data_IF_029501141891
#
_entry.id   IF_029501141891
#
_cell.length_a   1.000
_cell.length_b   1.000
_cell.length_c   1.000
_cell.angle_alpha   90.00
_cell.angle_beta   90.00
_cell.angle_gamma   90.00
#
_symmetry.space_group_name_H-M   'P 1'
#
loop_
_entity.id
_entity.type
_entity.pdbx_description
1 polymer ?
#
# COMPACT_ATOMS: atom_id res chain seq x y z
N UNK A 1 -31.19 -8.58 7.54
CA UNK A 1 -30.93 -9.15 5.85
C UNK A 1 -31.29 -10.38 5.90
N UNK A 2 -31.95 -10.62 4.43
CA UNK A 2 -32.38 -12.25 3.97
C UNK A 2 -31.33 -12.92 4.11
N UNK A 3 -31.32 -13.76 4.77
CA UNK A 3 -30.04 -15.01 4.45
C UNK A 3 -29.98 -15.56 2.86
N UNK A 4 -31.53 -15.29 2.39
CA UNK A 4 -30.93 -16.21 0.96
C UNK A 4 -30.44 -14.82 -0.26
N UNK A 5 -30.40 -13.51 0.08
CA UNK A 5 -30.21 -12.65 -0.52
C UNK A 5 -28.66 -12.84 -0.46
N UNK A 6 -28.22 -12.43 0.75
CA UNK A 6 -26.42 -12.47 0.90
C UNK A 6 -25.95 -13.70 0.10
N UNK A 7 -26.44 -14.95 0.60
CA UNK A 7 -26.22 -16.33 0.09
C UNK A 7 -25.97 -16.29 -1.54
N UNK A 8 -27.26 -16.28 -2.27
CA UNK A 8 -27.48 -15.74 -3.94
C UNK A 8 -26.41 -14.88 -4.08
N UNK A 9 -26.08 -14.11 -3.66
CA UNK A 9 -25.24 -12.38 -4.21
C UNK A 9 -23.92 -13.08 -4.03
N UNK A 10 -23.52 -13.87 -2.82
CA UNK A 10 -21.90 -14.52 -2.88
C UNK A 10 -21.35 -15.39 -3.49
N UNK A 11 -22.67 -16.49 -4.17
CA UNK A 11 -22.46 -17.26 -5.08
C UNK A 11 -22.35 -16.72 -6.19
N UNK A 12 -22.59 -15.69 -6.71
CA UNK A 12 -22.44 -15.15 -8.30
C UNK A 12 -21.59 -14.34 -7.75
N UNK A 13 -21.20 -13.77 -6.89
CA UNK A 13 -19.62 -13.13 -6.66
C UNK A 13 -18.83 -14.31 -6.99
N UNK A 14 -18.30 -14.94 -6.00
CA UNK A 14 -17.41 -16.23 -6.30
C UNK A 14 -17.48 -17.54 -7.15
N UNK A 15 -18.43 -17.57 -7.56
CA UNK A 15 -18.59 -18.45 -8.40
C UNK A 15 -18.24 -19.75 -8.23
N UNK A 16 -18.55 -21.29 -8.80
CA UNK A 16 -17.42 -22.38 -8.20
C UNK A 16 -16.36 -22.43 -8.85
N UNK A 17 -16.04 -22.18 -10.04
CA UNK A 17 -14.43 -22.10 -10.51
C UNK A 17 -14.12 -20.38 -9.76
N UNK A 18 -14.77 -20.32 -9.54
CA UNK A 18 -13.70 -18.66 -8.70
C UNK A 18 -13.00 -19.05 -7.51
N UNK A 19 -14.12 -20.08 -6.71
CA UNK A 19 -12.89 -20.53 -5.67
C UNK A 19 -11.95 -21.19 -5.51
N UNK A 20 -11.78 -22.13 -6.74
CA UNK A 20 -11.02 -23.46 -7.05
C UNK A 20 -9.81 -22.06 -7.11
N UNK A 21 -9.94 -21.52 -8.48
CA UNK A 21 -9.19 -20.61 -8.93
C UNK A 21 -8.14 -19.88 -7.65
N UNK A 22 -9.42 -19.11 -6.86
CA UNK A 22 -8.61 -18.19 -6.00
C UNK A 22 -8.06 -18.92 -4.97
N UNK A 23 -7.85 -19.91 -4.74
CA UNK A 23 -7.34 -21.39 -4.11
C UNK A 23 -6.53 -21.50 -4.44
N UNK A 24 -6.13 -21.83 -5.43
CA UNK A 24 -5.10 -22.28 -6.52
C UNK A 24 -3.57 -21.14 -6.67
N UNK A 25 -4.13 -19.55 -6.77
CA UNK A 25 -3.73 -18.60 -6.64
C UNK A 25 -3.24 -18.40 -5.38
N UNK A 26 -3.86 -18.85 -4.33
CA UNK A 26 -3.33 -18.35 -3.31
C UNK A 26 -1.90 -19.07 -2.56
N UNK A 27 -2.60 -20.47 -2.95
CA UNK A 27 -1.10 -21.43 -3.07
C UNK A 27 0.16 -21.19 -3.78
N UNK A 28 -0.09 -21.03 -5.16
CA UNK A 28 0.48 -20.52 -6.11
C UNK A 28 1.83 -19.16 -4.85
N UNK A 29 0.88 -18.56 -4.77
CA UNK A 29 1.50 -17.30 -4.07
C UNK A 29 2.24 -17.41 -2.74
N UNK A 30 1.41 -18.46 -1.70
CA UNK A 30 2.34 -19.15 -0.98
C UNK A 30 3.94 -19.87 -1.35
N UNK A 31 3.49 -20.38 -2.08
CA UNK A 31 4.91 -21.25 -2.79
C UNK A 31 5.56 -20.25 -3.73
N UNK A 32 5.49 -19.29 -4.28
CA UNK A 32 6.71 -18.13 -4.78
C UNK A 32 7.05 -17.69 -3.60
N UNK A 33 6.35 -17.35 -2.68
CA UNK A 33 6.84 -16.89 -1.69
C UNK A 33 7.83 -17.65 -0.35
N UNK A 34 7.76 -18.76 -0.62
CA UNK A 34 8.16 -19.84 -0.01
C UNK A 34 9.83 -19.79 -0.60
N UNK A 35 10.05 -19.51 -1.95
CA UNK A 35 11.32 -19.88 -2.79
C UNK A 35 11.85 -18.67 -2.71
N UNK A 36 13.06 -18.73 -1.88
CA UNK A 36 14.53 -17.60 -2.29
C UNK A 36 14.39 -17.25 -3.56
N UNK A 37 14.47 -18.46 -4.32
CA UNK A 37 15.07 -18.58 -5.51
C UNK A 37 14.71 -17.94 -6.60
N UNK A 38 13.30 -17.38 -6.21
CA UNK A 38 12.24 -16.53 -7.30
C UNK A 38 12.13 -15.15 -6.88
N UNK A 39 12.97 -14.88 -6.04
CA UNK A 39 12.78 -13.37 -5.66
C UNK A 39 11.52 -12.92 -5.15
N UNK A 40 10.92 -13.29 -4.17
CA UNK A 40 9.65 -13.29 -3.43
C UNK A 40 10.17 -14.03 -2.00
N UNK A 41 11.29 -13.44 -1.63
CA UNK A 41 11.54 -13.32 -0.01
C UNK A 41 11.20 -12.61 0.95
N UNK A 42 10.36 -11.65 -0.03
CA UNK A 42 9.47 -10.49 1.07
C UNK A 42 8.17 -10.73 1.69
N UNK A 43 8.20 -10.14 2.29
CA UNK A 43 6.46 -10.39 3.07
C UNK A 43 5.44 -9.38 2.06
N UNK A 44 6.32 -8.15 1.56
CA UNK A 44 5.71 -7.41 0.57
C UNK A 44 5.30 -7.96 -0.59
N UNK A 45 6.29 -8.69 -1.15
CA UNK A 45 5.90 -9.53 -2.33
C UNK A 45 4.50 -10.75 -2.37
N UNK A 46 4.62 -11.63 -1.11
CA UNK A 46 3.58 -12.21 -1.03
C UNK A 46 2.37 -11.22 -0.99
N UNK A 47 2.28 -10.49 -0.31
CA UNK A 47 1.23 -9.08 -0.21
C UNK A 47 1.03 -8.98 -1.48
N UNK A 48 1.55 -8.09 -2.14
CA UNK A 48 1.47 -7.93 -3.89
C UNK A 48 0.80 -9.17 -4.25
N UNK A 49 0.98 -10.57 -4.31
CA UNK A 49 0.50 -11.34 -4.80
C UNK A 49 -0.97 -11.82 -4.56
N UNK A 50 -1.15 -11.68 -3.32
CA UNK A 50 -2.16 -12.06 -2.10
C UNK A 50 -3.62 -10.80 -3.05
N UNK A 51 -2.94 -9.30 -2.74
CA UNK A 51 -3.41 -8.18 -3.67
C UNK A 51 -4.54 -8.51 -4.51
N UNK A 52 -3.75 -9.36 -5.70
CA UNK A 52 -4.66 -9.41 -6.88
C UNK A 52 -6.08 -9.78 -6.82
N UNK A 53 -6.54 -11.09 -6.15
CA UNK A 53 -8.00 -11.44 -5.28
C UNK A 53 -8.83 -9.87 -4.92
N UNK A 54 -8.21 -9.15 -4.26
CA UNK A 54 -9.13 -8.62 -4.09
C UNK A 54 -9.46 -7.22 -4.87
N UNK A 55 -8.50 -7.11 -5.41
CA UNK A 55 -8.54 -6.36 -6.85
C UNK A 55 -9.56 -7.12 -8.12
N UNK A 56 -9.49 -8.51 -8.28
CA UNK A 56 -10.37 -8.85 -9.22
C UNK A 56 -12.05 -9.04 -8.78
N UNK A 57 -11.93 -9.24 -7.12
CA UNK A 57 -13.24 -8.48 -6.50
C UNK A 57 -13.86 -7.42 -7.47
N UNK A 58 -12.97 -6.40 -7.03
CA UNK A 58 -13.40 -4.90 -7.28
C UNK A 58 -14.03 -4.99 -8.97
N UNK A 59 -13.40 -5.42 -10.11
CA UNK A 59 -14.08 -5.53 -11.15
C UNK A 59 -15.13 -6.49 -10.97
N UNK A 60 -15.32 -7.67 -10.11
CA UNK A 60 -16.27 -8.27 -10.18
C UNK A 60 -17.27 -7.67 -9.66
N UNK A 61 -17.28 -6.85 -8.68
CA UNK A 61 -18.19 -5.68 -7.90
C UNK A 61 -19.11 -5.25 -9.21
N UNK A 62 -18.10 -4.29 -9.64
CA UNK A 62 -18.12 -3.57 -11.01
C UNK A 62 -19.16 -4.21 -12.26
N UNK A 63 -18.91 -5.52 -12.47
CA UNK A 63 -20.14 -6.37 -13.31
C UNK A 63 -21.10 -7.03 -12.96
N UNK A 64 -21.39 -7.25 -11.83
CA UNK A 64 -22.39 -7.62 -11.06
C UNK A 64 -23.21 -6.56 -11.08
N UNK A 65 -22.93 -5.39 -10.96
CA UNK A 65 -23.81 -4.17 -10.72
C UNK A 65 -24.40 -3.72 -12.16
N UNK A 66 -23.25 -4.01 -12.97
CA UNK A 66 -23.96 -3.79 -14.41
C UNK A 66 -24.98 -4.74 -15.08
N UNK A 67 -24.72 -6.06 -14.62
CA UNK A 67 -25.39 -7.58 -14.90
C UNK A 67 -26.72 -7.35 -14.58
N UNK A 68 -27.11 -6.64 -12.99
CA UNK A 68 -28.32 -6.61 -12.46
C UNK A 68 -29.15 -5.69 -13.55
N UNK A 69 -28.84 -4.50 -13.81
CA UNK A 69 -29.31 -3.67 -14.58
C UNK A 69 -29.72 -4.49 -15.81
N UNK A 70 -29.26 -4.95 -16.27
CA UNK A 70 -29.65 -5.61 -17.78
C UNK A 70 -30.27 -6.55 -17.46
N UNK A 71 -30.40 -7.31 -16.57
CA UNK A 71 -31.70 -8.36 -16.20
C UNK A 71 -32.67 -7.67 -15.86
N UNK A 72 -32.89 -6.06 -16.17
CA UNK A 72 -34.32 -5.68 -15.73
C UNK A 72 -34.46 -5.81 -13.93
N UNK A 73 -33.71 -5.92 -13.14
CA UNK A 73 -33.73 -6.75 -11.50
C UNK A 73 -34.00 -5.37 -10.81
N UNK A 74 -34.11 -4.25 -11.86
CA UNK A 74 -34.27 -2.81 -10.63
C UNK A 74 -35.65 -2.69 -10.37
N UNK A 75 -36.52 -3.09 -11.38
CA UNK A 75 -37.88 -3.35 -10.96
C UNK A 75 -38.79 -4.49 -9.77
N UNK A 76 -38.25 -5.46 -9.83
CA UNK A 76 -38.11 -6.71 -9.17
C UNK A 76 -37.66 -6.22 -7.71
N UNK A 77 -36.48 -5.60 -7.43
CA UNK A 77 -36.02 -5.11 -6.25
C UNK A 77 -36.51 -3.62 -5.98
N UNK A 78 -37.10 -2.56 -6.75
CA UNK A 78 -38.00 -1.81 -6.01
C UNK A 78 -39.47 -2.35 -5.38
N UNK A 79 -40.11 -3.54 -5.72
CA UNK A 79 -41.21 -4.16 -5.17
C UNK A 79 -40.60 -4.82 -3.97
N UNK A 80 -39.68 -5.56 -4.20
CA UNK A 80 -38.93 -6.20 -2.64
C UNK A 80 -38.29 -5.36 -1.23
N UNK A 81 -37.76 -4.16 -1.62
CA UNK A 81 -36.41 -3.53 -1.34
C UNK A 81 -37.37 -1.97 -1.67
N UNK A 82 -38.64 -1.67 -1.06
CA UNK A 82 -39.02 -0.15 -1.06
C UNK A 82 -38.14 1.34 -1.03
N UNK A 83 -37.12 0.86 -0.01
CA UNK A 83 -36.17 1.17 0.59
C UNK A 83 -34.65 1.01 -0.25
N UNK A 84 -34.54 0.76 -1.06
CA UNK A 84 -33.78 0.80 -2.09
C UNK A 84 -31.80 0.33 -0.83
N UNK A 85 -32.30 -0.31 -0.02
CA UNK A 85 -30.65 -0.72 0.82
C UNK A 85 -30.36 -2.04 1.31
N UNK A 86 -31.10 -2.79 0.76
CA UNK A 86 -30.96 -4.64 1.49
C UNK A 86 -30.00 -5.12 0.16
N UNK A 87 -30.31 -4.38 -1.22
CA UNK A 87 -29.43 -5.08 -2.34
C UNK A 87 -28.36 -4.53 -2.14
N UNK A 88 -27.97 -3.32 -2.19
CA UNK A 88 -26.45 -3.02 -2.39
C UNK A 88 -25.23 -3.32 -1.08
N UNK A 89 -26.06 -3.22 -0.17
CA UNK A 89 -25.88 -3.87 1.32
C UNK A 89 -25.43 -5.72 1.20
N UNK A 90 -26.14 -6.62 0.31
CA UNK A 90 -25.84 -7.63 0.14
C UNK A 90 -24.86 -7.94 -0.81
N UNK A 91 -24.62 -7.36 -2.08
CA UNK A 91 -23.55 -7.07 -3.05
C UNK A 91 -22.51 -6.77 -1.97
N UNK A 92 -22.50 -5.55 -1.72
CA UNK A 92 -21.14 -5.27 -0.74
C UNK A 92 -20.84 -6.42 -0.11
N UNK A 93 -21.92 -7.22 0.93
CA UNK A 93 -21.08 -7.93 1.92
C UNK A 93 -20.84 -9.25 1.29
N UNK A 94 -21.61 -9.62 0.46
CA UNK A 94 -20.98 -10.70 -0.22
C UNK A 94 -19.91 -10.14 -0.82
N UNK A 95 -18.87 -9.51 -1.69
CA UNK A 95 -17.99 -9.06 -2.11
C UNK A 95 -16.66 -8.88 -0.95
N UNK A 96 -17.14 -8.39 0.15
CA UNK A 96 -16.57 -8.58 1.39
C UNK A 96 -16.55 -9.45 2.45
N UNK A 97 -17.74 -10.16 2.74
CA UNK A 97 -17.00 -11.40 3.00
C UNK A 97 -16.39 -12.24 2.22
N UNK A 98 -16.16 -12.57 0.46
CA UNK A 98 -15.00 -13.27 0.02
C UNK A 98 -13.92 -12.55 0.07
N UNK A 99 -13.41 -11.15 -0.03
CA UNK A 99 -12.51 -10.51 0.53
C UNK A 99 -11.67 -10.94 1.92
N UNK A 100 -12.54 -11.24 3.04
CA UNK A 100 -12.25 -11.29 4.27
C UNK A 100 -11.96 -12.51 4.08
N UNK A 101 -12.49 -13.66 3.79
CA UNK A 101 -12.50 -15.18 3.58
C UNK A 101 -11.01 -15.27 2.88
N UNK A 102 -10.88 -14.59 2.02
CA UNK A 102 -9.46 -14.62 1.22
C UNK A 102 -8.09 -14.45 1.68
N UNK A 103 -8.56 -13.26 2.74
CA UNK A 103 -7.50 -12.55 3.40
C UNK A 103 -7.30 -13.57 4.52
N UNK A 104 -8.32 -14.03 4.89
CA UNK A 104 -8.23 -14.89 6.11
C UNK A 104 -7.31 -16.42 5.42
N UNK A 105 -7.75 -16.80 4.39
CA UNK A 105 -6.92 -17.96 3.73
C UNK A 105 -5.42 -17.71 4.21
N UNK A 106 -5.01 -16.41 2.99
CA UNK A 106 -3.96 -15.93 2.90
C UNK A 106 -3.31 -16.04 4.29
N UNK A 107 -3.72 -15.69 5.33
CA UNK A 107 -3.28 -15.56 6.93
C UNK A 107 -3.13 -16.80 7.54
N UNK A 108 -3.96 -17.96 7.04
CA UNK A 108 -3.86 -19.01 7.58
C UNK A 108 -2.28 -19.86 6.90
N UNK A 109 -1.87 -20.04 5.93
CA UNK A 109 -1.65 -20.53 5.03
C UNK A 109 -0.08 -19.82 5.13
N UNK A 110 0.22 -18.72 5.89
CA UNK A 110 1.23 -17.90 6.29
C UNK A 110 1.88 -18.77 7.44
N UNK A 111 0.79 -18.58 8.30
CA UNK A 111 0.98 -19.33 9.76
C UNK A 111 1.39 -20.75 9.49
N UNK A 112 1.28 -21.88 8.30
CA UNK A 112 1.49 -23.19 8.03
C UNK A 112 2.67 -23.54 7.82
N UNK A 113 3.40 -24.44 9.27
CA UNK A 113 4.52 -24.71 9.10
C UNK A 113 5.65 -24.98 8.15
N UNK A 114 4.78 -25.82 6.97
CA UNK A 114 5.76 -26.34 6.26
C UNK A 114 5.63 -25.16 4.44
N UNK A 115 4.98 -23.98 4.99
CA UNK A 115 4.99 -23.17 4.09
C UNK A 115 5.59 -21.87 4.92
N UNK A 116 5.84 -21.80 6.26
CA UNK A 116 6.71 -20.79 6.96
C UNK A 116 8.11 -20.71 6.14
N UNK A 117 8.40 -19.82 5.23
CA UNK A 117 9.58 -19.41 4.94
C UNK A 117 10.70 -19.37 6.12
N UNK A 118 12.43 -19.38 5.99
CA UNK A 118 12.78 -18.71 6.71
C UNK A 118 12.62 -17.07 6.62
N UNK A 119 11.44 -17.12 6.85
CA UNK A 119 11.74 -15.40 6.70
C UNK A 119 12.40 -14.66 7.49
N UNK A 120 13.55 -14.68 7.90
CA UNK A 120 14.41 -13.75 7.85
C UNK A 120 14.30 -12.62 8.47
N UNK A 121 14.11 -12.41 9.67
CA UNK A 121 14.27 -11.17 10.17
C UNK A 121 15.41 -9.74 9.39
N UNK A 122 15.71 -10.28 8.32
CA UNK A 122 17.12 -9.31 8.48
C UNK A 122 16.17 -7.85 7.67
N UNK A 123 17.77 -7.44 6.61
CA UNK A 123 16.90 -6.11 6.49
C UNK A 123 16.92 -5.79 4.94
N UNK A 124 15.83 -4.43 4.51
CA UNK A 124 15.98 -4.07 3.39
C UNK A 124 16.71 -3.14 3.91
N UNK A 125 17.55 -3.10 2.43
CA UNK A 125 18.41 -1.79 2.08
C UNK A 125 17.94 -1.31 0.74
N UNK A 126 18.12 -0.13 1.18
CA UNK A 126 17.69 1.04 -0.42
C UNK A 126 18.32 2.28 -0.35
N UNK A 127 19.43 2.32 -1.72
CA UNK A 127 19.82 3.96 -1.73
C UNK A 127 19.43 4.85 -1.37
N UNK A 128 20.20 5.90 -0.90
CA UNK A 128 19.82 6.98 -0.57
C UNK A 128 20.62 8.54 -1.35
N UNK A 129 19.69 8.99 -2.00
CA UNK A 129 20.23 10.28 -2.57
C UNK A 129 20.96 11.51 -1.72
N UNK A 130 22.24 11.93 -1.93
CA UNK A 130 23.21 12.61 -1.23
C UNK A 130 23.49 14.15 -1.75
N UNK A 131 22.71 15.36 -1.16
CA UNK A 131 23.06 16.31 -1.27
C UNK A 131 24.36 16.71 -0.69
N UNK A 132 25.42 17.28 -1.47
CA UNK A 132 26.82 17.82 -0.97
C UNK A 132 26.74 19.30 -0.97
N UNK A 133 26.86 19.37 0.29
CA UNK A 133 27.10 21.23 0.30
C UNK A 133 28.35 21.38 0.62
N UNK A 134 28.81 22.35 0.84
CA UNK A 134 30.51 22.65 1.37
C UNK A 134 30.83 21.88 2.94
N UNK A 135 30.20 22.05 3.92
CA UNK A 135 30.15 21.92 4.95
C UNK A 135 28.99 20.31 5.81
N UNK A 136 28.15 20.26 4.71
CA UNK A 136 27.29 19.51 5.22
C UNK A 136 26.90 18.42 4.30
N UNK A 137 26.70 17.40 4.62
CA UNK A 137 25.55 16.48 3.67
C UNK A 137 24.42 16.27 3.81
N UNK A 138 23.25 16.05 2.87
CA UNK A 138 21.79 16.67 3.06
C UNK A 138 21.58 14.82 2.55
N UNK A 139 20.86 13.91 3.37
CA UNK A 139 21.13 12.61 3.24
C UNK A 139 19.01 12.63 3.12
N UNK A 140 18.69 12.75 1.77
CA UNK A 140 17.63 12.53 1.78
C UNK A 140 16.57 10.99 1.77
N UNK A 141 15.67 11.51 2.84
CA UNK A 141 15.00 10.20 2.80
C UNK A 141 13.86 9.85 2.62
N UNK A 142 13.16 9.09 2.39
CA UNK A 142 11.32 8.66 1.68
C UNK A 142 10.81 8.82 3.04
N UNK A 143 9.93 9.94 2.50
CA UNK A 143 8.55 10.01 3.03
C UNK A 143 7.43 9.31 2.90
N UNK A 144 6.85 8.64 3.93
CA UNK A 144 7.26 8.89 5.19
C UNK A 144 8.15 7.44 5.44
N UNK A 145 8.82 7.59 6.66
CA UNK A 145 10.44 6.81 7.00
C UNK A 145 9.62 6.31 8.14
N UNK A 146 10.01 4.70 8.12
CA UNK A 146 9.82 3.92 9.26
C UNK A 146 10.63 4.35 10.28
N UNK A 147 10.20 4.03 11.36
CA UNK A 147 10.59 4.76 13.00
C UNK A 147 11.98 3.87 12.93
N UNK A 148 11.82 2.65 12.63
CA UNK A 148 13.14 1.34 13.30
C UNK A 148 14.59 1.80 12.36
N UNK A 149 14.32 2.56 11.16
CA UNK A 149 14.94 2.93 9.96
C UNK A 149 16.37 3.12 10.83
N UNK A 150 17.54 3.04 9.69
CA UNK A 150 18.83 3.74 9.89
C UNK A 150 19.30 4.00 8.93
N UNK A 151 20.44 4.85 9.03
CA UNK A 151 21.53 4.99 7.58
C UNK A 151 22.24 4.82 7.83
N UNK A 152 23.10 3.45 6.82
CA UNK A 152 24.31 3.37 6.86
C UNK A 152 25.30 3.92 5.53
N UNK A 153 26.44 4.51 5.67
CA UNK A 153 27.61 4.89 4.82
C UNK A 153 28.68 4.19 5.31
N UNK A 154 29.43 4.73 4.40
CA UNK A 154 31.02 4.44 4.25
C UNK A 154 31.45 5.81 4.35
N UNK A 155 32.46 6.28 5.22
CA UNK A 155 33.55 7.17 4.78
C UNK A 155 34.70 7.16 4.45
N UNK A 156 35.14 7.42 3.62
CA UNK A 156 36.77 7.85 3.09
C UNK A 156 37.35 9.30 3.60
N UNK A 157 38.47 8.83 3.04
CA UNK A 157 39.49 10.02 3.70
C UNK A 157 40.97 10.13 2.48
N UNK A 158 40.74 11.38 2.06
CA UNK A 158 42.18 10.84 1.66
C UNK A 158 43.62 10.96 2.33
N UNK A 159 43.32 11.81 3.59
CA UNK A 159 44.36 11.37 4.56
C UNK A 159 43.41 10.55 5.99
N UNK A 160 43.81 9.33 6.40
CA UNK A 160 43.00 8.95 7.48
C UNK A 160 43.35 10.05 8.74
N UNK A 161 42.28 10.03 9.69
CA UNK A 161 43.05 10.95 10.33
C UNK A 161 43.58 9.24 11.96
N UNK A 162 44.41 10.15 12.55
CA UNK A 162 44.87 9.32 13.48
C UNK A 162 44.06 8.59 14.82
N UNK A 163 42.91 9.04 14.92
CA UNK A 163 41.91 9.07 15.76
C UNK A 163 40.79 8.67 15.19
N UNK A 164 39.75 8.32 15.57
CA UNK A 164 38.49 7.99 15.12
C UNK A 164 37.46 10.03 15.08
N UNK A 165 37.38 9.99 14.01
CA UNK A 165 37.22 11.32 13.82
C UNK A 165 35.28 11.21 14.26
N UNK A 166 34.82 12.26 14.60
CA UNK A 166 32.99 12.50 15.20
C UNK A 166 32.63 13.03 13.76
N UNK A 167 31.59 12.36 13.64
CA UNK A 167 30.56 13.03 12.84
C UNK A 167 29.13 13.50 13.44
N UNK A 168 28.91 14.60 13.54
CA UNK A 168 28.15 15.69 14.23
C UNK A 168 26.48 15.93 13.11
N UNK A 169 25.77 15.82 13.47
CA UNK A 169 24.51 16.21 13.12
C UNK A 169 23.68 17.37 12.91
N UNK A 170 23.41 17.84 12.41
CA UNK A 170 22.81 19.48 12.89
C UNK A 170 22.13 19.76 13.67
N UNK A 171 21.30 18.29 14.68
CA UNK A 171 20.78 18.38 15.68
C UNK A 171 21.72 18.64 17.01
N UNK A 172 23.34 17.91 16.60
CA UNK A 172 24.34 17.98 18.15
C UNK A 172 24.42 17.00 17.97
N UNK A 173 23.67 15.65 17.66
CA UNK A 173 24.00 14.46 17.98
C UNK A 173 25.42 14.14 17.12
N UNK A 174 25.99 13.17 18.26
CA UNK A 174 27.65 12.53 17.58
C UNK A 174 27.87 11.12 17.17
N UNK A 175 28.52 10.44 16.80
CA UNK A 175 29.08 9.28 16.46
C UNK A 175 30.38 9.06 16.27
N UNK A 176 31.12 8.18 16.44
CA UNK A 176 32.36 7.86 16.08
C UNK A 176 32.21 7.52 14.68
N UNK A 177 32.94 7.61 14.06
CA UNK A 177 33.83 6.96 12.31
C UNK A 177 34.95 6.80 12.67
N UNK A 178 35.10 5.54 11.56
CA UNK A 178 36.42 5.20 11.53
C UNK A 178 36.35 4.81 10.12
N UNK A 179 37.89 5.40 9.39
CA UNK A 179 38.06 4.75 8.13
C UNK A 179 37.66 3.85 7.86
N UNK A 180 36.77 3.76 6.53
CA UNK A 180 36.71 2.44 5.86
C UNK A 180 35.75 1.21 6.68
N UNK A 181 35.35 1.47 7.87
CA UNK A 181 33.97 1.07 8.41
C UNK A 181 32.48 1.61 8.20
N UNK A 182 31.43 1.08 8.03
CA UNK A 182 29.99 1.45 8.41
C UNK A 182 29.58 2.24 9.19
N UNK A 183 30.08 3.20 9.11
CA UNK A 183 29.37 3.96 10.40
C UNK A 183 27.41 3.96 10.18
N UNK A 184 27.03 3.32 11.46
CA UNK A 184 25.13 3.12 11.35
C UNK A 184 24.70 4.35 12.19
N UNK A 185 23.88 4.89 11.49
CA UNK A 185 23.62 6.27 12.15
C UNK A 185 21.51 6.00 12.70
N UNK A 186 21.20 5.75 13.85
CA UNK A 186 19.75 5.43 13.64
C UNK A 186 18.96 7.05 13.70
N UNK A 187 17.96 7.02 12.93
CA UNK A 187 17.30 7.72 12.75
C UNK A 187 16.12 8.17 14.14
N UNK A 188 16.39 9.48 14.28
CA UNK A 188 15.18 10.17 15.41
C UNK A 188 13.81 10.28 14.78
N UNK A 189 13.44 10.67 15.53
CA UNK A 189 11.53 10.92 15.37
C UNK A 189 11.81 11.92 13.91
N UNK A 190 12.09 12.88 14.83
CA UNK A 190 12.12 13.80 13.85
C UNK A 190 12.58 14.31 12.63
N UNK A 191 14.17 13.48 12.45
CA UNK A 191 14.67 13.22 11.32
C UNK A 191 13.99 12.38 10.10
N UNK A 192 13.18 11.60 10.51
CA UNK A 192 12.32 10.19 9.92
C UNK A 192 11.02 10.92 9.45
N UNK A 193 10.04 12.64 10.32
CA UNK A 193 9.87 13.15 10.28
C UNK A 193 9.63 13.87 9.34
N UNK A 194 10.92 14.87 8.66
CA UNK A 194 11.48 15.88 8.19
C UNK A 194 12.03 14.94 6.88
N UNK A 195 11.96 14.17 7.07
CA UNK A 195 12.81 12.93 5.50
C UNK A 195 13.89 13.77 4.96
N UNK A 196 14.59 14.38 5.74
CA UNK A 196 15.99 14.81 5.82
C UNK A 196 17.24 14.38 6.80
N UNK A 197 18.60 13.80 6.83
CA UNK A 197 19.00 13.77 8.17
C UNK A 197 20.66 14.78 7.59
N UNK A 198 20.73 15.32 8.18
CA UNK A 198 22.05 16.46 7.49
C UNK A 198 22.94 16.44 8.64
N UNK A 199 24.64 15.99 7.85
CA UNK A 199 25.68 15.26 8.53
C UNK A 199 26.69 16.51 8.27
N UNK A 200 27.34 17.64 9.42
CA UNK A 200 28.31 18.24 9.67
C UNK A 200 29.49 17.06 8.69
N UNK A 201 29.94 17.68 7.65
CA UNK A 201 31.37 16.88 6.96
C UNK A 201 32.23 17.36 7.96
N UNK A 202 33.67 16.10 8.44
CA UNK A 202 34.49 16.37 9.24
C UNK A 202 35.61 16.74 7.62
N UNK A 203 36.28 17.52 8.22
CA UNK A 203 37.77 17.63 7.56
C UNK A 203 38.22 16.69 6.63
N UNK A 204 38.39 16.81 5.40
CA UNK A 204 39.32 15.66 4.56
C UNK A 204 38.32 14.90 4.02
N UNK A 205 37.06 14.17 4.76
CA UNK A 205 35.97 13.66 4.59
C UNK A 205 35.36 13.22 3.54
N UNK A 206 35.41 12.27 2.90
CA UNK A 206 34.81 12.11 1.21
C UNK A 206 33.41 10.89 1.51
N UNK A 207 32.12 11.49 1.33
CA UNK A 207 31.31 10.46 1.36
C UNK A 207 30.61 9.87 0.15
N UNK A 208 30.88 8.74 0.25
CA UNK A 208 31.04 7.66 -1.01
C UNK A 208 29.10 7.48 -1.10
N UNK A 209 28.51 8.09 -2.19
CA UNK A 209 27.25 8.04 -2.19
C UNK A 209 26.59 6.51 -2.77
N UNK A 210 27.83 5.40 -2.94
CA UNK A 210 27.18 4.23 -3.67
C UNK A 210 26.50 3.22 -2.32
N UNK A 211 27.64 3.99 -1.31
CA UNK A 211 27.20 3.22 0.24
C UNK A 211 26.33 3.62 0.85
N UNK A 212 25.98 4.86 0.72
CA UNK A 212 25.06 5.51 1.31
C UNK A 212 23.32 4.44 0.94
N UNK A 213 22.94 3.67 2.31
CA UNK A 213 22.05 2.78 2.10
C UNK A 213 21.22 3.29 3.82
N UNK A 214 20.10 3.36 2.93
CA UNK A 214 18.80 3.79 4.47
C UNK A 214 18.39 1.76 4.39
N UNK A 215 18.38 1.44 5.93
CA UNK A 215 18.31 0.28 6.01
C UNK A 215 16.98 0.14 7.20
N UNK A 216 15.85 -0.75 6.50
CA UNK A 216 14.74 -0.71 7.35
C UNK A 216 14.93 -2.47 8.00
N UNK A 217 14.42 -3.03 9.13
CA UNK A 217 14.06 -4.16 9.58
C UNK A 217 12.80 -4.69 8.32
N UNK A 218 12.95 -5.79 8.65
CA UNK A 218 11.93 -6.10 7.66
C UNK A 218 10.95 -6.71 8.55
N UNK A 219 9.44 -6.55 8.39
CA UNK A 219 8.44 -7.23 8.89
C UNK A 219 8.09 -8.53 9.42
N UNK A 220 8.25 -9.07 10.68
CA UNK A 220 8.10 -10.37 11.18
C UNK A 220 6.96 -10.56 10.56
N UNK A 221 6.65 -12.30 10.57
CA UNK A 221 5.88 -13.06 9.86
C UNK A 221 4.51 -12.25 10.54
N UNK A 222 4.83 -12.02 12.06
CA UNK A 222 3.25 -11.98 13.08
C UNK A 222 3.10 -10.50 12.65
N UNK A 223 3.30 -9.76 11.80
CA UNK A 223 3.01 -8.75 11.45
C UNK A 223 1.51 -8.78 10.50
N UNK A 224 2.17 -9.78 9.87
CA UNK A 224 1.18 -10.74 8.58
C UNK A 224 0.22 -10.06 8.86
N UNK A 225 -1.05 -10.45 9.76
CA UNK A 225 -2.23 -10.39 10.38
C UNK A 225 -2.87 -8.79 10.07
N UNK A 226 -1.96 -7.96 10.69
CA UNK A 226 -2.16 -6.30 10.73
C UNK A 226 -2.43 -5.94 9.28
N UNK A 227 -1.02 -6.84 8.60
CA UNK A 227 -0.74 -5.87 7.22
C UNK A 227 -2.20 -6.64 5.91
N UNK A 228 -2.65 -7.92 6.30
CA UNK A 228 -3.86 -8.50 5.70
C UNK A 228 -4.72 -7.87 5.95
N UNK A 229 -4.90 -6.96 7.35
CA UNK A 229 -6.08 -6.38 7.97
C UNK A 229 -6.24 -5.03 7.41
N UNK A 230 -4.99 -3.78 6.70
CA UNK A 230 -4.67 -2.85 6.41
C UNK A 230 -4.83 -3.05 4.90
N UNK A 231 -4.65 -4.22 3.94
CA UNK A 231 -4.77 -4.61 2.75
C UNK A 231 -6.99 -4.45 2.63
N UNK A 232 -7.33 -5.12 3.45
CA UNK A 232 -8.95 -5.39 3.29
C UNK A 232 -9.80 -4.05 3.90
N UNK A 233 -8.71 -3.11 5.04
CA UNK A 233 -9.29 -1.64 4.87
C UNK A 233 -8.93 -0.55 4.08
N UNK A 234 -8.20 -1.11 3.25
CA UNK A 234 -7.68 -0.29 1.74
C UNK A 234 -8.91 -0.86 0.55
N UNK A 235 -8.85 -2.11 0.33
CA UNK A 235 -9.97 -2.08 -0.68
C UNK A 235 -11.64 -2.40 -0.44
N UNK A 236 -12.02 -2.08 0.85
CA UNK A 236 -13.42 -1.44 1.06
C UNK A 236 -13.99 -0.93 0.46
N UNK A 237 -13.75 0.75 0.77
CA UNK A 237 -13.81 1.78 0.11
C UNK A 237 -13.95 1.73 -1.30
N UNK A 238 -13.04 0.91 -2.40
CA UNK A 238 -13.17 0.63 -3.84
C UNK A 238 -13.89 0.14 -3.93
N UNK A 239 -14.26 -1.69 -3.64
CA UNK A 239 -15.41 -2.49 -3.53
C UNK A 239 -16.99 -1.51 -3.54
N UNK A 240 -17.16 -0.56 -2.52
CA UNK A 240 -18.00 -0.06 -2.24
C UNK A 240 -18.67 1.40 -3.38
N UNK A 241 -16.77 1.87 -4.13
CA UNK A 241 -16.77 2.69 -5.56
C UNK A 241 -17.33 2.12 -6.40
N UNK A 242 -17.39 0.82 -6.86
CA UNK A 242 -17.21 0.29 -7.97
C UNK A 242 -18.61 -0.21 -7.95
N UNK A 243 -19.43 -0.41 -7.10
CA UNK A 243 -20.57 -0.67 -7.35
C UNK A 243 -21.43 0.66 -7.13
N UNK A 244 -20.96 1.72 -6.66
CA UNK A 244 -21.48 2.78 -6.74
C UNK A 244 -21.54 3.27 -8.40
N UNK A 245 -20.37 3.02 -9.22
CA UNK A 245 -20.35 3.39 -10.57
C UNK A 245 -21.11 2.54 -11.42
N UNK A 246 -20.76 1.62 -11.07
CA UNK A 246 -22.01 0.54 -11.91
C UNK A 246 -23.38 0.87 -11.54
N UNK A 247 -24.07 1.37 -10.61
CA UNK A 247 -25.36 1.44 -10.52
C UNK A 247 -25.96 3.04 -10.83
N UNK A 248 -24.77 3.70 -11.13
CA UNK A 248 -24.72 5.55 -11.59
C UNK A 248 -24.79 5.04 -12.81
N UNK A 249 -24.65 4.21 -13.63
CA UNK A 249 -25.11 3.40 -14.93
C UNK A 249 -23.51 3.22 -15.91
N UNK A 250 -22.56 3.38 -15.50
CA UNK A 250 -21.42 3.38 -15.60
C UNK A 250 -21.00 1.90 -15.74
N UNK A 251 -20.56 1.24 -17.08
CA UNK A 251 -20.02 0.21 -17.70
C UNK A 251 -19.38 -0.45 -16.71
N UNK A 252 -19.61 -1.73 -16.11
CA UNK A 252 -19.60 -2.95 -14.96
C UNK A 252 -17.63 -2.62 -14.96
N UNK A 253 -17.01 -2.90 -16.52
CA UNK A 253 -15.57 -3.20 -16.03
C UNK A 253 -14.83 -1.62 -15.94
N UNK A 254 -15.29 -0.61 -16.56
CA UNK A 254 -15.53 0.44 -16.38
C UNK A 254 -15.26 1.13 -14.88
N UNK A 255 -16.76 1.53 -14.05
CA UNK A 255 -16.54 1.23 -12.62
C UNK A 255 -15.35 0.55 -12.29
N UNK A 256 -15.10 -0.63 -12.48
CA UNK A 256 -14.07 -1.62 -11.25
C UNK A 256 -12.72 -0.92 -11.36
N UNK A 257 -12.46 -0.67 -12.92
CA UNK A 257 -11.07 0.26 -13.25
C UNK A 257 -11.06 2.12 -12.72
N UNK A 258 -12.18 2.42 -12.62
CA UNK A 258 -12.64 3.53 -11.87
C UNK A 258 -12.18 3.50 -10.88
N UNK A 259 -12.83 2.65 -10.02
CA UNK A 259 -12.15 2.38 -8.89
C UNK A 259 -10.55 1.98 -8.35
N UNK A 260 -10.33 1.04 -8.96
CA UNK A 260 -9.15 0.88 -8.94
C UNK A 260 -8.03 2.25 -9.26
N UNK A 261 -8.37 2.98 -10.04
CA UNK A 261 -7.69 4.08 -10.46
C UNK A 261 -7.72 5.18 -9.36
N UNK A 262 -8.72 5.19 -8.38
CA UNK A 262 -8.61 6.18 -7.51
C UNK A 262 -7.95 5.35 -6.62
N UNK A 263 -7.68 4.11 -6.14
CA UNK A 263 -6.94 3.33 -5.02
C UNK A 263 -5.60 3.27 -5.51
N UNK A 264 -5.02 3.41 -6.64
CA UNK A 264 -3.62 3.70 -7.35
C UNK A 264 -3.34 5.22 -6.65
N UNK A 265 -4.07 6.06 -7.63
CA UNK A 265 -4.15 7.55 -7.19
C UNK A 265 -4.06 8.07 -5.69
N UNK A 266 -4.70 7.06 -4.96
CA UNK A 266 -4.51 7.26 -3.51
C UNK A 266 -3.32 6.58 -2.48
N UNK A 267 -2.77 5.40 -3.41
CA UNK A 267 -1.70 4.94 -2.96
C UNK A 267 -0.44 5.32 -3.76
N UNK A 268 -0.80 6.43 -4.56
CA UNK A 268 0.55 7.17 -5.47
C UNK A 268 1.34 7.58 -4.46
N UNK A 269 2.71 7.39 -4.42
CA UNK A 269 3.83 8.44 -3.94
C UNK A 269 4.72 8.58 -5.06
N UNK A 270 4.84 10.32 -5.47
CA UNK A 270 6.18 10.77 -6.23
C UNK A 270 7.60 10.33 -5.39
N UNK A 271 8.38 9.63 -6.09
CA UNK A 271 9.45 9.73 -5.55
C UNK A 271 10.85 10.18 -6.25
N UNK A 272 10.19 11.42 -7.03
CA UNK A 272 11.31 12.76 -7.05
C UNK A 272 10.05 13.63 -7.23
N UNK A 273 10.59 14.92 -6.83
CA UNK A 273 9.33 16.45 -6.98
C UNK A 273 9.52 15.98 -8.53
N UNK A 274 8.25 16.58 -8.48
CA UNK A 274 7.67 16.58 -10.59
C UNK A 274 8.41 17.49 -10.65
N UNK A 275 8.63 16.49 -12.22
CA UNK A 275 10.00 18.15 -13.11
C UNK A 275 9.50 19.13 -13.13
N UNK A 276 10.80 19.98 -12.75
CA UNK A 276 10.68 21.77 -13.11
C UNK A 276 10.01 21.78 -14.32
N UNK A 277 9.01 22.10 -15.33
CA UNK A 277 9.06 22.36 -16.51
C UNK A 277 8.04 22.89 -16.93
N UNK A 278 7.42 23.19 -18.22
CA UNK A 278 5.85 23.33 -18.61
C UNK A 278 5.73 22.30 -19.42
N UNK A 279 6.11 21.27 -19.79
CA UNK A 279 6.38 20.14 -20.30
C UNK A 279 4.78 19.05 -19.81
N UNK A 280 3.90 18.46 -21.20
CA UNK A 280 2.68 18.20 -20.96
C UNK A 280 2.93 17.10 -19.85
N UNK A 281 3.65 16.33 -19.98
CA UNK A 281 3.77 15.62 -19.00
C UNK A 281 4.34 15.81 -17.44
N UNK A 282 5.02 17.18 -16.78
CA UNK A 282 5.53 17.49 -15.78
C UNK A 282 3.81 18.15 -15.66
N UNK A 283 3.09 18.90 -16.08
CA UNK A 283 1.38 19.38 -15.62
C UNK A 283 1.06 17.92 -15.36
N UNK A 284 0.71 17.18 -16.15
CA UNK A 284 -0.16 16.01 -15.88
C UNK A 284 0.46 15.33 -14.48
N UNK A 285 1.77 15.22 -14.07
CA UNK A 285 2.13 14.88 -13.21
C UNK A 285 1.91 15.52 -12.05
N UNK A 286 1.66 16.91 -12.04
CA UNK A 286 1.45 18.09 -11.35
C UNK A 286 -0.09 17.86 -10.93
N UNK A 287 -0.91 17.94 -11.47
CA UNK A 287 -2.18 17.28 -11.94
C UNK A 287 -2.76 16.15 -10.73
N UNK A 288 -2.14 15.13 -11.11
CA UNK A 288 -2.36 13.89 -10.50
C UNK A 288 -1.39 14.52 -9.42
N UNK A 289 -0.66 14.36 -8.98
CA UNK A 289 -0.13 15.44 -7.70
C UNK A 289 -1.07 15.90 -6.56
N UNK A 290 -1.53 16.90 -7.52
CA UNK A 290 -2.59 17.89 -6.84
C UNK A 290 -3.78 17.17 -6.53
N UNK A 291 -4.14 16.04 -7.32
CA UNK A 291 -5.27 15.61 -7.08
C UNK A 291 -5.00 14.26 -6.04
N UNK A 292 -4.31 13.60 -5.75
CA UNK A 292 -3.85 13.05 -4.56
C UNK A 292 -3.63 13.34 -3.73
N UNK A 293 -3.53 14.65 -3.50
CA UNK A 293 -3.22 15.74 -2.12
C UNK A 293 -4.55 15.89 -1.66
N UNK A 294 -5.59 15.45 -2.37
CA UNK A 294 -7.37 15.59 -1.78
C UNK A 294 -7.41 14.25 -0.85
N UNK A 295 -6.77 13.20 -1.64
CA UNK A 295 -6.75 11.44 -0.48
C UNK A 295 -6.53 11.72 0.87
N UNK A 296 -7.18 10.90 1.56
CA UNK A 296 -6.32 10.91 2.48
C UNK A 296 -5.14 9.89 2.11
N UNK A 297 -3.69 9.70 3.06
CA UNK A 297 -2.91 9.18 2.58
C UNK A 297 -3.25 7.13 3.36
N UNK A 298 -3.25 6.38 2.20
CA UNK A 298 -3.43 5.22 2.64
C UNK A 298 -2.15 4.16 2.39
N UNK A 299 -1.22 4.54 1.85
CA UNK A 299 -0.06 3.59 1.26
C UNK A 299 0.56 2.45 2.16
N UNK A 300 0.53 2.71 3.56
CA UNK A 300 0.54 2.11 4.78
C UNK A 300 -0.37 0.82 4.51
N UNK A 301 -1.55 1.44 4.17
CA UNK A 301 -2.37 0.11 4.40
C UNK A 301 -2.74 -0.89 2.67
N UNK A 302 -2.02 0.10 1.66
CA UNK A 302 -1.47 -0.71 0.52
C UNK A 302 -0.36 -1.29 0.39
N UNK A 303 0.30 -1.35 1.43
CA UNK A 303 1.63 -1.33 1.54
C UNK A 303 2.15 -3.28 1.10
N UNK A 304 2.48 -3.42 0.12
CA UNK A 304 3.04 -4.20 -0.93
C UNK A 304 4.24 -4.63 -1.54
N UNK A 305 4.70 -5.10 -2.37
CA UNK A 305 5.65 -5.43 -2.98
C UNK A 305 7.08 -5.02 -2.52
N UNK A 306 8.58 -4.65 -3.12
CA UNK A 306 9.66 -4.26 -2.61
C UNK A 306 9.19 -2.86 -1.63
N UNK A 307 8.42 -2.08 -2.10
CA UNK A 307 8.31 -1.13 -1.28
C UNK A 307 7.40 -1.19 0.38
N UNK A 308 6.94 -2.50 0.73
CA UNK A 308 5.98 -2.72 1.60
C UNK A 308 6.53 -2.26 3.10
N UNK A 309 8.06 -2.51 3.08
CA UNK A 309 8.96 -2.28 4.47
C UNK A 309 8.94 -0.58 5.15
N UNK A 310 9.05 0.28 3.67
CA UNK A 310 8.71 1.51 3.70
C UNK A 310 7.59 1.92 4.01
N UNK A 311 6.77 1.07 4.04
CA UNK A 311 4.95 1.64 3.81
C UNK A 311 4.67 1.09 5.00
N UNK A 312 4.92 -0.18 5.83
CA UNK A 312 3.91 -0.77 6.66
C UNK A 312 4.31 0.50 7.44
N UNK A 313 2.75 0.40 7.99
CA UNK A 313 2.52 1.11 9.33
C UNK A 313 2.78 2.77 8.97
N UNK A 314 2.51 3.42 8.01
CA UNK A 314 2.72 4.71 7.69
C UNK A 314 1.70 5.41 8.03
N UNK A 315 0.75 4.92 6.95
CA UNK A 315 -0.62 5.33 7.21
C UNK A 315 -1.21 6.10 8.94
N UNK A 316 -1.24 6.89 9.43
CA UNK A 316 -2.06 7.23 10.11
C UNK A 316 -3.67 6.87 10.41
N UNK A 317 -4.14 6.71 11.65
CA UNK A 317 -5.70 6.25 12.18
C UNK A 317 -6.47 7.54 11.68
N UNK A 318 -6.25 8.95 11.35
CA UNK A 318 -7.46 9.70 10.91
C UNK A 318 -7.48 9.48 9.73
N UNK A 319 -6.45 8.56 8.62
CA UNK A 319 -6.64 8.96 7.14
C UNK A 319 -7.34 7.24 7.23
N UNK A 320 -7.21 6.45 7.91
CA UNK A 320 -7.58 5.54 8.01
C UNK A 320 -9.41 5.33 8.17
N UNK A 321 -9.77 6.19 8.73
CA UNK A 321 -11.45 6.89 9.33
C UNK A 321 -12.10 7.31 8.12
N UNK A 322 -10.65 8.11 7.65
CA UNK A 322 -11.40 9.33 6.42
C UNK A 322 -11.76 8.15 4.79
N UNK A 323 -10.32 7.33 4.85
CA UNK A 323 -11.12 6.30 3.79
C UNK A 323 -12.28 5.75 3.92
N UNK A 324 -11.79 4.76 4.95
CA UNK A 324 -13.85 4.17 5.49
C UNK A 324 -14.77 4.92 5.24
N UNK A 325 -14.90 6.46 5.62
CA UNK A 325 -15.90 7.37 5.17
C UNK A 325 -16.15 7.46 4.14
N UNK A 326 -15.04 7.85 3.39
CA UNK A 326 -15.76 7.84 1.78
C UNK A 326 -16.20 6.52 1.01
N UNK A 327 -15.48 5.33 1.82
CA UNK A 327 -16.61 4.00 0.97
C UNK A 327 -17.70 4.19 1.84
N UNK A 328 -18.27 4.89 3.19
CA UNK A 328 -19.52 4.93 3.66
C UNK A 328 -20.18 5.78 2.73
N UNK A 329 -19.62 6.95 1.97
CA UNK A 329 -20.34 7.66 1.58
C UNK A 329 -20.50 7.07 0.12
N UNK A 330 -19.69 6.94 -0.65
CA UNK A 330 -20.48 5.83 -1.68
C UNK A 330 -21.51 5.08 -1.86
N UNK A 331 -21.26 4.12 -0.54
CA UNK A 331 -22.58 3.37 -0.10
C UNK A 331 -23.66 4.09 0.02
N UNK A 332 -23.58 5.21 0.72
CA UNK A 332 -24.83 6.05 0.98
C UNK A 332 -25.68 6.79 -0.42
N UNK A 333 -24.44 6.99 -1.05
CA UNK A 333 -24.89 7.73 -2.30
C UNK A 333 -25.24 6.62 -3.62
N UNK A 334 -25.07 5.51 -3.52
CA UNK A 334 -25.44 4.23 -4.22
C UNK A 334 -27.40 4.01 -3.99
N UNK A 335 -27.82 4.85 -3.13
CA UNK A 335 -29.27 4.81 -2.72
C UNK A 335 -29.89 5.94 -3.40
N UNK A 336 -29.35 6.95 -3.62
CA UNK A 336 -29.92 8.33 -4.22
C UNK A 336 -29.80 8.07 -5.54
N UNK A 337 -30.55 7.61 -6.61
CA UNK A 337 -30.79 8.37 -8.07
C UNK A 337 -32.22 8.72 -8.29
N UNK A 338 -32.35 10.15 -8.69
CA UNK A 338 -32.90 10.56 -9.57
C UNK A 338 -34.66 10.01 -9.50
N UNK A 339 -35.47 10.73 -8.52
CA UNK A 339 -36.37 11.19 -9.15
C UNK A 339 -36.33 12.74 -9.74
N UNK A 340 -35.84 12.43 -10.82
CA UNK A 340 -36.09 13.42 -11.67
C UNK A 340 -36.87 13.10 -13.05
N UNK A 341 -37.80 13.25 -13.43
CA UNK A 341 -38.99 13.08 -14.48
C UNK A 341 -39.12 11.82 -15.32
#
# INVERSE_FOLDING_TARGET
>A
MNRLLLAGSFRRVVGRGGLFLGAVWLLLAAIAASEATLGTGSLGDYLGLVAVLPAALVLRAGWLGERRRREGWEDEERLRDPGGWRTPMADLAAVTLAGTLALAAAGLLLLAPALRPGVDPGESSFALAVGVQPDEWRLHLPRPCPPAARVEFILEWEQAPAESAEIVSAGGRRRPATPGLPVVWPLDPEEARNGELVLLRPPGAVLDPEWVRLVVPRPGADRAPLLLAGLGCFFLPLWAAALFLARRGVRGLLAGFGALGLGALAAWQPSAAAPPGSSPLALLARGLLAAASWLPPVEGLAAVGPTCELRAGTTPFWAVSVWLGIGALFLAGSRRRRTAA
#
